data_IF_882035681206
#
_entry.id   IF_882035681206
#
_cell.length_a   1.000
_cell.length_b   1.000
_cell.length_c   1.000
_cell.angle_alpha   90.00
_cell.angle_beta   90.00
_cell.angle_gamma   90.00
#
_symmetry.space_group_name_H-M   'P 1'
#
loop_
_entity.id
_entity.type
_entity.pdbx_description
1 polymer ?
#
# COMPACT_ATOMS: atom_id res chain seq x y z
N UNK A 1 15.61 4.66 4.13
CA UNK A 1 14.79 3.41 3.02
C UNK A 1 13.77 2.99 3.64
N UNK A 2 12.82 2.78 2.69
CA UNK A 2 11.79 2.33 3.16
C UNK A 2 11.37 0.51 3.23
N UNK A 3 10.98 0.41 4.43
CA UNK A 3 11.25 -1.54 4.15
C UNK A 3 9.98 -1.94 3.79
N UNK A 4 10.10 -3.19 3.03
CA UNK A 4 8.90 -3.81 2.23
C UNK A 4 8.60 -4.87 2.78
N UNK A 5 8.66 -5.38 3.64
CA UNK A 5 8.75 -6.14 4.88
C UNK A 5 7.73 -6.35 6.03
N UNK A 6 6.56 -6.04 6.33
CA UNK A 6 5.86 -5.76 7.38
C UNK A 6 5.76 -7.10 8.17
N UNK A 7 5.35 -6.82 10.20
CA UNK A 7 5.11 -8.16 10.68
C UNK A 7 3.64 -8.12 10.86
N UNK A 8 2.65 -7.10 10.46
CA UNK A 8 1.17 -7.45 10.79
C UNK A 8 0.64 -6.16 9.53
N UNK A 9 -0.81 -6.71 9.99
CA UNK A 9 -1.81 -5.46 8.96
C UNK A 9 -1.42 -3.63 8.78
N UNK A 10 -1.50 -4.09 10.28
CA UNK A 10 -1.42 -2.38 10.39
C UNK A 10 0.04 -1.78 10.18
N UNK A 11 1.04 -1.86 10.37
CA UNK A 11 2.64 -1.75 9.80
C UNK A 11 1.80 -1.74 8.25
N UNK A 12 1.66 -2.21 7.54
CA UNK A 12 1.70 -2.41 6.12
C UNK A 12 0.80 -0.99 5.47
N UNK A 13 -0.79 -1.11 6.11
CA UNK A 13 -1.16 0.09 6.06
C UNK A 13 -0.66 1.32 6.01
N UNK A 14 0.11 1.35 7.43
CA UNK A 14 0.66 2.69 7.50
C UNK A 14 2.05 3.33 6.65
N UNK A 15 2.41 1.89 6.09
CA UNK A 15 3.31 1.82 5.24
C UNK A 15 2.87 2.82 3.82
N UNK A 16 1.65 1.80 3.34
CA UNK A 16 0.97 2.22 2.37
C UNK A 16 0.21 3.76 2.35
N UNK A 17 0.10 4.30 3.27
CA UNK A 17 -0.69 5.66 3.55
C UNK A 17 0.70 6.56 3.46
N UNK A 18 1.83 6.55 4.13
CA UNK A 18 3.17 6.93 3.95
C UNK A 18 3.90 7.81 2.51
N UNK A 19 3.30 6.01 1.70
CA UNK A 19 3.93 6.26 0.65
C UNK A 19 3.22 7.14 -0.26
N UNK A 20 1.91 7.08 -0.25
CA UNK A 20 0.38 7.77 -0.89
C UNK A 20 0.48 9.46 -0.38
N UNK A 21 0.67 9.61 0.67
CA UNK A 21 0.53 10.75 1.80
C UNK A 21 2.11 11.49 1.27
N UNK A 22 3.21 10.68 1.02
CA UNK A 22 4.53 11.56 0.40
C UNK A 22 4.49 12.01 -1.06
N UNK A 23 3.90 11.39 -1.81
CA UNK A 23 3.69 11.44 -3.18
C UNK A 23 2.53 13.11 -3.25
N UNK A 24 1.42 12.96 -2.36
CA UNK A 24 0.77 13.94 -2.93
C UNK A 24 1.08 15.10 -2.23
N UNK A 25 2.55 15.58 -1.37
CA UNK A 25 2.85 16.43 -0.65
C UNK A 25 4.24 16.78 -1.60
N UNK A 26 4.26 16.28 -2.87
CA UNK A 26 5.89 16.25 -4.24
C UNK A 26 6.63 16.11 -3.01
N UNK A 27 6.84 15.09 -2.04
CA UNK A 27 8.00 14.52 -1.62
C UNK A 27 8.66 13.36 -2.25
N UNK A 28 7.72 12.61 -3.16
CA UNK A 28 8.36 11.42 -3.79
C UNK A 28 7.70 11.93 -5.02
N UNK A 29 8.32 10.95 -6.83
CA UNK A 29 7.94 10.93 -7.64
C UNK A 29 6.56 10.29 -7.91
N UNK A 30 5.98 10.49 -8.89
CA UNK A 30 5.06 9.00 -9.42
C UNK A 30 5.70 7.89 -9.51
N UNK A 31 6.91 7.37 -10.33
CA UNK A 31 7.68 6.03 -10.76
C UNK A 31 7.38 5.36 -8.85
N UNK A 32 8.24 6.32 -7.85
CA UNK A 32 9.12 5.94 -6.83
C UNK A 32 7.95 5.38 -6.15
N UNK A 33 6.80 6.12 -6.37
CA UNK A 33 5.52 5.74 -5.37
C UNK A 33 5.13 3.91 -5.84
N UNK A 34 4.46 4.24 -7.09
CA UNK A 34 3.94 3.34 -8.29
C UNK A 34 4.87 1.58 -7.17
N UNK A 35 6.54 2.08 -7.35
CA UNK A 35 7.21 0.84 -7.31
C UNK A 35 7.47 0.60 -6.15
N UNK A 36 7.38 1.31 -5.14
CA UNK A 36 7.21 1.40 -3.63
C UNK A 36 5.78 0.69 -3.48
N UNK A 37 4.96 0.72 -3.86
CA UNK A 37 3.65 0.52 -3.93
C UNK A 37 3.66 -1.28 -4.05
N UNK A 38 3.72 -1.21 -5.11
CA UNK A 38 3.94 -2.82 -6.09
C UNK A 38 4.90 -3.91 -5.14
N UNK A 39 5.94 -3.22 -4.45
CA UNK A 39 7.28 -4.06 -3.46
C UNK A 39 6.10 -4.20 -2.39
N UNK A 40 5.43 -3.31 -1.60
CA UNK A 40 4.89 -3.79 -0.73
C UNK A 40 3.57 -4.48 -0.68
N UNK A 41 2.79 -4.85 -2.11
CA UNK A 41 2.10 -5.69 -1.96
C UNK A 41 2.50 -6.58 -2.13
N UNK A 42 3.84 -6.97 -3.19
CA UNK A 42 4.23 -8.61 -3.33
C UNK A 42 4.75 -9.10 -2.07
N UNK A 43 5.41 -8.24 -1.46
CA UNK A 43 6.13 -8.67 -0.25
C UNK A 43 4.79 -9.07 1.32
N UNK A 44 3.86 -8.66 0.96
CA UNK A 44 2.94 -8.84 2.17
C UNK A 44 1.57 -9.00 1.89
N UNK A 45 1.23 -9.67 0.84
CA UNK A 45 0.13 -10.35 0.05
C UNK A 45 -0.94 -10.69 1.23
N UNK A 46 -0.58 -11.63 1.72
CA UNK A 46 -1.07 -12.55 3.24
C UNK A 46 -1.63 -11.37 4.20
N UNK A 47 -1.04 -10.40 4.40
CA UNK A 47 -1.40 -9.07 4.89
C UNK A 47 -2.44 -7.96 4.58
N UNK A 48 -2.30 -8.00 3.64
CA UNK A 48 -3.09 -7.02 2.48
C UNK A 48 -4.49 -7.90 2.26
N UNK A 49 -4.53 -8.77 1.65
CA UNK A 49 -5.96 -9.65 1.03
C UNK A 49 -5.72 -10.81 2.02
N UNK A 50 -7.31 -10.95 1.87
CA UNK A 50 -7.66 -12.16 2.54
C UNK A 50 -9.22 -12.89 1.53
N UNK A 51 -9.47 -13.60 1.47
CA UNK A 51 -10.33 -14.56 0.36
C UNK A 51 -10.70 -13.31 -0.80
N UNK A 52 -9.86 -12.67 -1.61
CA UNK A 52 -9.60 -11.98 -2.50
C UNK A 52 -10.13 -10.04 -3.16
N UNK A 53 -10.22 -9.72 -1.40
CA UNK A 53 -10.34 -8.93 -0.66
C UNK A 53 -9.47 -7.59 0.48
N UNK A 54 -9.75 -6.44 0.32
CA UNK A 54 -8.42 -6.12 1.29
C UNK A 54 -8.90 -6.90 2.68
N UNK A 55 -7.91 -6.81 3.59
CA UNK A 55 -8.53 -7.40 4.97
C UNK A 55 -9.11 -5.96 5.95
N UNK A 56 -9.65 -6.39 6.25
CA UNK A 56 -10.66 -5.19 7.15
C UNK A 56 -9.93 -4.16 8.14
N UNK A 57 -8.42 -4.41 8.74
CA UNK A 57 -7.86 -3.33 9.11
C UNK A 57 -7.05 -2.80 7.74
N UNK A 58 -7.11 -3.19 6.86
CA UNK A 58 -6.12 -2.11 5.88
C UNK A 58 -7.52 -1.26 4.95
N UNK A 59 -8.38 -1.60 5.13
CA UNK A 59 -10.00 -1.23 4.62
C UNK A 59 -10.14 -0.05 5.38
N UNK A 60 -10.09 0.28 7.39
CA UNK A 60 -10.51 1.00 8.21
C UNK A 60 -9.45 1.76 7.69
N UNK A 61 -7.87 1.47 8.15
CA UNK A 61 -6.60 2.38 8.07
C UNK A 61 -6.44 2.98 6.71
N UNK A 62 -6.85 2.50 5.40
CA UNK A 62 -5.97 3.55 4.59
C UNK A 62 -7.11 4.27 3.68
N UNK A 63 -8.74 4.21 4.38
CA UNK A 63 -9.62 4.63 3.52
C UNK A 63 -9.27 4.64 1.86
N UNK A 64 -11.07 5.17 1.96
CA UNK A 64 -11.73 4.41 0.31
C UNK A 64 -10.51 4.99 -0.68
N UNK A 65 -9.82 6.03 -1.06
CA UNK A 65 -9.60 6.95 -1.84
C UNK A 65 -7.77 5.91 -2.07
N UNK A 66 -7.30 5.80 -1.23
CA UNK A 66 -5.98 5.15 -0.81
C UNK A 66 -5.80 3.58 -1.64
N UNK A 67 -7.22 2.82 -0.95
CA UNK A 67 -7.06 1.82 -1.44
C UNK A 67 -7.79 1.49 -3.17
N UNK A 68 -8.30 2.50 -3.63
CA UNK A 68 -8.61 2.82 -4.84
C UNK A 68 -6.91 2.95 -5.80
N UNK A 69 -6.37 3.70 -5.58
CA UNK A 69 -5.10 3.62 -6.40
C UNK A 69 -3.96 2.73 -5.86
N UNK A 70 -3.93 2.01 -4.60
CA UNK A 70 -3.62 0.45 -4.64
C UNK A 70 -4.43 -0.66 -5.24
N UNK A 71 -5.33 -0.73 -5.49
CA UNK A 71 -6.07 -1.48 -6.60
C UNK A 71 -5.50 -1.43 -7.87
N UNK A 72 -5.57 -0.20 -8.40
CA UNK A 72 -4.99 0.10 -9.70
C UNK A 72 -3.57 -0.39 -9.85
N UNK A 73 -2.95 -0.05 -8.86
CA UNK A 73 -1.42 -0.29 -9.24
C UNK A 73 -1.11 -1.74 -9.17
N UNK A 74 -1.90 -2.97 -8.27
CA UNK A 74 -1.99 -4.17 -8.54
C UNK A 74 -2.56 -5.22 -9.78
N UNK A 75 -3.47 -3.82 -10.65
CA UNK A 75 -3.74 -4.58 -11.71
C UNK A 75 -2.65 -4.37 -12.62
N UNK A 76 -1.42 -3.52 -12.90
CA UNK A 76 -0.37 -3.80 -13.34
C UNK A 76 0.36 -5.09 -12.99
N UNK A 77 0.01 -5.77 -11.76
CA UNK A 77 1.03 -6.40 -11.07
C UNK A 77 1.12 -7.78 -11.76
#
# INVERSE_FOLDING_TARGET
MIKTFYKNQTEVAEAINFVLDSYWVDEIKEEEMIQTIKDIIRNNDSLLYKNGDYTTIIKQRSGKRRLEIVSRIKEDL
#
